data_IF_790306496333
#
_entry.id   IF_790306496333
#
_cell.length_a   1.000
_cell.length_b   1.000
_cell.length_c   1.000
_cell.angle_alpha   90.00
_cell.angle_beta   90.00
_cell.angle_gamma   90.00
#
_symmetry.space_group_name_H-M   'P 1'
#
loop_
_entity.id
_entity.type
_entity.pdbx_description
1 polymer ?
#
# COMPACT_ATOMS: atom_id res chain seq x y z
N UNK A 1 -39.57 -3.27 25.38
CA UNK A 1 -38.73 -4.76 25.40
C UNK A 1 -37.91 -4.99 24.58
N UNK A 2 -36.99 -5.25 24.75
CA UNK A 2 -35.63 -5.49 23.71
C UNK A 2 -35.59 -6.85 23.51
N UNK A 3 -35.94 -6.96 22.24
CA UNK A 3 -35.41 -8.47 21.55
C UNK A 3 -34.17 -7.84 20.23
N UNK A 4 -32.99 -7.86 20.05
CA UNK A 4 -32.00 -7.80 19.10
C UNK A 4 -32.16 -9.61 18.74
N UNK A 5 -31.18 -9.60 17.29
CA UNK A 5 -30.77 -10.90 17.00
C UNK A 5 -32.11 -11.72 15.99
N UNK A 6 -31.94 -11.65 15.12
CA UNK A 6 -32.12 -12.76 14.21
C UNK A 6 -32.62 -11.50 12.45
N UNK A 7 -31.80 -11.11 12.12
CA UNK A 7 -31.68 -10.95 10.43
C UNK A 7 -29.82 -11.11 9.98
N UNK A 8 -29.26 -11.95 11.13
CA UNK A 8 -27.97 -11.74 10.77
C UNK A 8 -27.84 -13.41 10.11
N UNK A 9 -28.23 -13.31 8.97
CA UNK A 9 -27.54 -14.41 7.80
C UNK A 9 -27.47 -14.15 6.57
N UNK A 10 -26.52 -14.04 5.64
CA UNK A 10 -26.63 -13.95 3.85
C UNK A 10 -26.98 -13.34 3.39
N UNK A 11 -27.13 -12.13 2.89
CA UNK A 11 -26.79 -11.95 1.38
C UNK A 11 -25.92 -10.37 1.42
N UNK A 12 -24.82 -11.20 1.14
CA UNK A 12 -23.82 -10.72 0.12
C UNK A 12 -23.12 -9.22 0.78
N UNK A 13 -22.52 -9.26 1.47
CA UNK A 13 -20.68 -9.00 1.95
C UNK A 13 -19.55 -8.41 1.06
N UNK A 14 -20.42 -8.38 -0.75
CA UNK A 14 -19.74 -8.21 -1.69
C UNK A 14 -19.52 -6.99 -2.97
N UNK A 15 -19.91 -5.76 -2.48
CA UNK A 15 -20.13 -4.99 -2.80
C UNK A 15 -18.27 -4.15 -2.74
N UNK A 16 -17.51 -5.45 -3.04
CA UNK A 16 -15.96 -4.85 -3.17
C UNK A 16 -15.60 -3.62 -4.21
N UNK A 17 -15.57 -2.51 -3.73
CA UNK A 17 -15.85 -1.37 -4.90
C UNK A 17 -14.31 -1.01 -4.64
N UNK A 18 -13.13 -1.56 -5.33
CA UNK A 18 -11.86 -1.47 -5.66
C UNK A 18 -11.42 -0.26 -6.33
N UNK A 19 -12.02 1.23 -5.28
CA UNK A 19 -11.19 1.80 -5.67
C UNK A 19 -9.96 2.74 -5.28
N UNK A 20 -8.64 2.67 -5.79
CA UNK A 20 -6.89 2.80 -5.36
C UNK A 20 -7.65 3.92 -4.34
N UNK A 21 -7.71 4.17 -3.06
CA UNK A 21 -7.75 5.29 -2.49
C UNK A 21 -6.19 5.25 -1.85
N UNK A 22 -5.78 6.48 -2.50
CA UNK A 22 -4.69 7.22 -2.17
C UNK A 22 -4.93 8.38 -1.04
N UNK A 23 -3.94 8.67 -0.02
CA UNK A 23 -3.76 9.78 0.59
C UNK A 23 -2.38 10.40 0.44
N UNK A 24 -2.32 12.11 0.36
CA UNK A 24 -1.45 12.44 -0.15
C UNK A 24 -1.06 13.94 1.14
N UNK A 25 0.22 13.80 2.08
CA UNK A 25 0.46 14.87 3.08
C UNK A 25 -0.85 14.82 4.07
N UNK A 26 -1.92 13.95 4.18
CA UNK A 26 -2.66 14.32 4.98
C UNK A 26 -4.25 14.62 4.41
N UNK A 27 -4.16 14.31 3.10
CA UNK A 27 -5.19 14.94 2.19
C UNK A 27 -5.93 13.76 1.65
N UNK A 28 -7.15 13.18 2.15
CA UNK A 28 -7.90 11.99 1.95
C UNK A 28 -8.08 12.34 0.18
N UNK A 29 -8.31 11.66 -1.00
CA UNK A 29 -8.53 11.26 -2.02
C UNK A 29 -9.60 10.21 -1.98
N UNK A 30 -10.70 10.59 -2.39
CA UNK A 30 -11.68 10.00 -2.42
C UNK A 30 -13.20 10.70 -3.36
N UNK A 31 -12.57 11.51 -4.70
CA UNK A 31 -12.35 11.68 -5.56
C UNK A 31 -13.77 11.77 -6.07
N UNK A 32 -15.13 12.40 -5.99
CA UNK A 32 -16.57 12.39 -5.68
C UNK A 32 -17.06 12.43 -7.60
N UNK A 33 -16.11 13.56 -8.11
CA UNK A 33 -16.14 13.82 -9.93
C UNK A 33 -15.61 12.38 -10.51
N UNK A 34 -14.76 11.58 -9.88
CA UNK A 34 -14.02 10.66 -10.54
C UNK A 34 -15.33 8.96 -10.21
N UNK A 35 -16.02 9.31 -9.48
CA UNK A 35 -17.50 8.33 -9.14
C UNK A 35 -18.31 8.79 -9.95
N UNK A 36 -18.47 9.51 -10.02
CA UNK A 36 -19.28 10.20 -11.03
C UNK A 36 -19.49 9.83 -12.41
N UNK A 37 -17.66 9.95 -12.94
CA UNK A 37 -17.84 10.06 -14.26
C UNK A 37 -17.94 8.81 -15.15
N UNK A 38 -17.99 7.32 -14.51
CA UNK A 38 -17.76 5.97 -14.81
C UNK A 38 -18.29 5.38 -14.31
N UNK A 39 -19.79 4.90 -14.89
CA UNK A 39 -20.56 3.82 -14.40
C UNK A 39 -19.78 2.97 -14.02
N UNK A 40 -20.41 1.67 -12.41
CA UNK A 40 -19.29 0.58 -12.40
C UNK A 40 -19.74 -0.79 -13.02
N UNK A 41 -18.48 -1.02 -12.72
CA UNK A 41 -17.37 -1.40 -12.22
C UNK A 41 -15.56 -1.47 -13.09
N UNK A 42 -15.01 -0.77 -13.13
CA UNK A 42 -13.69 -0.57 -13.27
C UNK A 42 -12.85 -0.44 -12.27
N UNK A 43 -11.83 -0.84 -11.49
CA UNK A 43 -10.67 -0.30 -10.88
C UNK A 43 -9.93 1.03 -11.88
N UNK A 44 -9.74 1.49 -11.57
CA UNK A 44 -7.95 2.42 -11.59
C UNK A 44 -7.04 0.74 -11.40
N UNK A 45 -6.29 1.21 -12.50
CA UNK A 45 -4.78 0.01 -12.40
C UNK A 45 -3.88 1.46 -11.86
N UNK A 46 -3.02 0.92 -10.89
CA UNK A 46 -1.80 1.33 -9.95
C UNK A 46 -0.97 2.09 -10.96
N UNK A 47 -0.99 2.13 -12.24
CA UNK A 47 -0.36 2.63 -13.24
C UNK A 47 -0.80 4.15 -13.36
N UNK A 48 -2.42 3.90 -13.48
CA UNK A 48 -3.41 5.27 -13.86
C UNK A 48 -3.13 5.89 -12.14
N UNK A 49 -3.10 5.61 -11.36
CA UNK A 49 -3.09 6.18 -10.21
C UNK A 49 -1.83 6.93 -9.92
N UNK A 50 -0.56 6.42 -10.09
CA UNK A 50 0.98 6.96 -9.97
C UNK A 50 0.64 8.08 -11.44
N UNK A 51 0.17 7.71 -12.50
CA UNK A 51 0.59 9.01 -13.65
C UNK A 51 -0.61 10.04 -13.47
N UNK A 52 -1.50 10.22 -12.33
CA UNK A 52 -2.65 10.74 -11.86
C UNK A 52 -2.23 11.91 -10.64
N UNK A 53 -1.31 10.93 -9.98
CA UNK A 53 -0.31 11.71 -8.65
C UNK A 53 0.68 12.70 -9.39
N UNK A 54 1.54 11.92 -10.43
CA UNK A 54 2.91 12.71 -11.25
C UNK A 54 2.22 13.95 -11.53
N UNK A 55 1.18 14.08 -12.16
CA UNK A 55 0.66 15.02 -13.36
C UNK A 55 0.00 15.88 -12.15
N UNK A 56 -0.79 15.64 -11.18
CA UNK A 56 -0.78 17.19 -10.08
C UNK A 56 -0.17 17.37 -9.10
N UNK A 57 0.71 16.71 -8.49
CA UNK A 57 1.79 17.01 -7.32
C UNK A 57 2.94 16.97 -7.90
N UNK A 58 3.91 17.87 -7.60
CA UNK A 58 5.12 17.83 -7.62
C UNK A 58 5.68 17.00 -6.31
N UNK A 59 7.19 16.32 -7.12
CA UNK A 59 7.24 15.50 -6.09
C UNK A 59 8.10 15.63 -4.85
N UNK A 60 8.50 16.99 -4.99
CA UNK A 60 9.21 17.53 -3.93
C UNK A 60 8.07 17.77 -2.65
N UNK A 61 6.79 17.83 -2.68
CA UNK A 61 5.98 18.32 -2.20
C UNK A 61 5.09 16.93 -1.14
N UNK A 62 5.82 15.68 -2.05
CA UNK A 62 5.17 14.40 -1.26
C UNK A 62 5.91 13.69 -0.11
N UNK A 63 4.84 13.88 1.13
CA UNK A 63 6.11 13.43 2.28
C UNK A 63 5.37 11.57 2.80
N UNK A 64 4.04 11.63 2.27
CA UNK A 64 3.40 10.41 2.82
C UNK A 64 2.37 10.08 1.89
N UNK A 65 2.63 8.58 1.58
CA UNK A 65 1.38 7.99 0.56
C UNK A 65 1.25 6.88 1.12
N UNK A 66 -0.83 6.58 1.06
CA UNK A 66 -1.19 6.15 1.82
C UNK A 66 -2.13 5.17 0.69
N UNK A 67 -1.80 3.67 0.79
CA UNK A 67 -2.52 2.80 -0.15
C UNK A 67 -3.22 1.72 0.35
N UNK A 68 -3.59 1.99 1.52
CA UNK A 68 -4.16 0.72 2.52
C UNK A 68 -5.14 0.73 1.68
N UNK A 69 -5.62 -0.88 2.08
CA UNK A 69 -7.22 -1.39 1.26
C UNK A 69 -7.13 -1.55 0.41
N UNK A 70 -6.32 -1.19 -0.94
CA UNK A 70 -6.94 -1.37 -2.22
C UNK A 70 -6.47 -2.47 -2.72
N UNK A 71 -6.23 -3.78 -2.54
CA UNK A 71 -5.78 -4.94 -3.00
C UNK A 71 -5.22 -4.98 -4.12
N UNK A 72 -4.32 -4.37 -3.80
CA UNK A 72 -2.78 -4.00 -4.77
C UNK A 72 -2.07 -5.55 -4.61
N UNK A 73 -1.70 -6.18 -5.64
CA UNK A 73 -1.28 -7.57 -5.79
C UNK A 73 0.11 -7.25 -6.11
N UNK A 74 0.96 -8.19 -5.96
CA UNK A 74 2.80 -7.86 -5.99
C UNK A 74 3.28 -6.56 -7.07
N UNK A 75 2.87 -6.69 -8.66
CA UNK A 75 3.11 -6.12 -9.37
C UNK A 75 3.27 -4.60 -9.09
N UNK A 76 1.62 -4.12 -8.46
CA UNK A 76 1.07 -2.63 -8.28
C UNK A 76 2.15 -2.29 -7.10
N UNK A 77 3.07 -3.17 -6.32
CA UNK A 77 3.57 -2.90 -5.28
C UNK A 77 5.29 -2.57 -5.31
N UNK A 78 5.42 -3.34 -6.37
CA UNK A 78 7.02 -3.05 -7.27
C UNK A 78 6.26 -1.63 -7.81
N UNK A 79 5.38 -1.46 -8.29
CA UNK A 79 5.75 -0.27 -9.40
C UNK A 79 5.61 0.91 -8.09
N UNK A 80 4.86 0.87 -7.42
CA UNK A 80 4.71 2.01 -6.15
C UNK A 80 5.55 1.93 -5.35
N UNK A 81 6.60 1.05 -5.67
CA UNK A 81 8.15 1.28 -4.60
C UNK A 81 9.14 1.86 -5.24
N UNK A 82 9.27 1.63 -7.03
CA UNK A 82 9.66 2.26 -7.70
C UNK A 82 9.29 4.08 -8.05
N UNK A 83 8.52 4.15 -7.86
CA UNK A 83 7.49 5.60 -7.56
C UNK A 83 8.15 6.31 -6.00
N UNK A 84 7.84 5.68 -4.92
CA UNK A 84 8.21 6.20 -3.85
C UNK A 84 10.33 6.31 -3.74
N UNK A 85 10.66 5.40 -4.58
CA UNK A 85 12.56 5.71 -4.84
C UNK A 85 12.50 7.17 -5.15
N UNK A 86 11.80 7.76 -6.03
CA UNK A 86 12.01 8.73 -7.01
C UNK A 86 11.17 10.55 -6.35
N UNK A 87 10.75 10.35 -4.84
CA UNK A 87 10.13 10.94 -4.43
C UNK A 87 11.48 11.57 -3.08
N UNK A 88 11.51 12.84 -3.47
CA UNK A 88 13.04 13.08 -2.62
C UNK A 88 13.03 13.09 -0.86
N UNK A 89 11.01 13.32 -0.53
CA UNK A 89 10.61 14.02 0.44
C UNK A 89 9.81 13.15 1.40
N UNK A 90 9.69 11.72 0.66
CA UNK A 90 8.68 11.05 1.15
C UNK A 90 9.22 10.07 2.53
N UNK A 91 8.84 10.26 3.43
CA UNK A 91 8.51 9.70 4.42
C UNK A 91 7.81 8.62 5.29
N UNK A 92 6.94 8.22 4.77
CA UNK A 92 5.73 7.15 5.00
C UNK A 92 5.43 6.51 4.06
N UNK A 93 5.53 5.26 3.47
CA UNK A 93 4.48 4.32 2.60
C UNK A 93 3.60 3.44 3.33
N UNK A 94 2.12 3.33 3.29
CA UNK A 94 1.38 2.16 3.70
C UNK A 94 0.65 1.81 2.75
N UNK A 95 1.29 0.53 3.06
CA UNK A 95 0.59 -0.76 2.23
C UNK A 95 -0.27 -1.88 3.19
N UNK A 96 -0.61 -1.55 4.08
CA UNK A 96 -1.57 -2.41 4.71
C UNK A 96 -2.69 -3.18 4.01
N UNK A 97 -3.17 -3.87 4.42
CA UNK A 97 -4.66 -4.26 3.86
C UNK A 97 -4.62 -4.66 2.25
N UNK A 98 -3.44 -4.92 1.87
CA UNK A 98 -3.28 -5.51 0.36
C UNK A 98 -3.22 -6.65 -0.19
N UNK A 99 -2.89 -7.60 -1.36
CA UNK A 99 -2.57 -8.23 -2.18
C UNK A 99 -2.06 -8.81 -2.14
N UNK A 100 0.08 -7.86 -1.17
CA UNK A 100 0.98 -8.66 -1.75
C UNK A 100 1.24 -10.09 -1.06
N UNK A 101 2.07 -10.76 -1.84
CA UNK A 101 2.17 -12.25 -1.41
C UNK A 101 3.56 -12.81 -0.99
N UNK A 102 4.13 -13.67 -0.52
CA UNK A 102 5.59 -14.25 0.00
C UNK A 102 5.09 -15.14 -1.05
N UNK A 103 5.96 -15.08 -2.18
CA UNK A 103 6.50 -15.96 -3.05
C UNK A 103 7.81 -15.61 -3.22
N UNK A 104 8.89 -16.24 -3.05
CA UNK A 104 10.21 -15.80 -3.03
C UNK A 104 10.85 -16.85 -3.94
N UNK A 105 10.45 -17.49 -4.86
CA UNK A 105 10.66 -17.94 -6.39
C UNK A 105 10.32 -16.96 -7.55
N UNK A 106 9.34 -15.95 -6.81
CA UNK A 106 8.57 -15.18 -8.24
C UNK A 106 9.77 -14.31 -8.13
N UNK A 107 9.55 -13.45 -9.39
CA UNK A 107 10.60 -12.46 -9.99
C UNK A 107 10.07 -10.94 -9.57
N UNK A 108 8.90 -10.97 -9.75
CA UNK A 108 8.49 -9.81 -8.66
C UNK A 108 8.53 -9.26 -7.11
N UNK A 109 8.28 -10.92 -6.31
CA UNK A 109 8.67 -10.53 -4.86
C UNK A 109 10.43 -10.21 -5.06
N UNK A 110 11.31 -10.78 -5.43
CA UNK A 110 12.66 -10.53 -5.70
C UNK A 110 13.06 -8.67 -6.15
N UNK A 111 12.21 -8.73 -6.66
CA UNK A 111 11.89 -7.25 -7.22
C UNK A 111 11.65 -6.13 -6.37
N UNK A 112 10.53 -6.84 -5.57
CA UNK A 112 10.14 -6.53 -4.59
C UNK A 112 10.78 -5.35 -3.71
N UNK A 113 11.55 -7.37 -2.82
CA UNK A 113 12.70 -6.66 -2.01
C UNK A 113 13.71 -5.76 -2.15
N UNK A 114 14.41 -6.23 -3.23
CA UNK A 114 15.74 -5.11 -3.77
C UNK A 114 15.07 -3.57 -3.63
N UNK A 115 13.75 -3.62 -4.03
CA UNK A 115 13.74 -1.86 -4.20
C UNK A 115 13.11 -1.48 -2.88
N UNK A 116 12.22 -2.37 -1.90
CA UNK A 116 12.25 -2.14 -0.38
C UNK A 116 13.72 -2.25 0.42
N UNK A 117 14.18 -2.69 -0.18
CA UNK A 117 15.80 -2.67 0.83
C UNK A 117 16.15 -1.28 0.44
N UNK A 118 16.26 -0.65 -0.61
CA UNK A 118 16.95 0.64 -1.32
C UNK A 118 15.97 1.88 -0.69
N UNK A 119 14.72 1.38 -0.32
CA UNK A 119 13.65 2.78 0.30
C UNK A 119 14.07 2.71 1.46
N UNK A 120 13.96 1.85 2.10
CA UNK A 120 14.49 2.03 3.95
C UNK A 120 16.04 2.54 3.34
N UNK A 121 16.97 2.39 3.46
CA UNK A 121 18.19 2.94 3.06
C UNK A 121 18.68 4.35 3.11
N UNK A 122 17.10 5.48 2.35
CA UNK A 122 16.74 6.69 2.22
C UNK A 122 16.71 7.17 4.01
N UNK A 123 17.40 8.10 3.76
CA UNK A 123 17.75 8.72 5.15
C UNK A 123 16.32 9.57 6.28
N UNK A 124 15.73 9.69 4.30
CA UNK A 124 14.21 11.10 5.41
C UNK A 124 13.10 9.74 5.41
N UNK A 125 13.59 8.68 4.61
CA UNK A 125 12.68 7.63 4.75
C UNK A 125 12.01 6.91 6.75
N UNK A 126 10.94 7.25 6.88
CA UNK A 126 11.18 6.67 8.33
C UNK A 126 10.14 5.69 8.70
N UNK A 127 9.60 5.18 7.87
CA UNK A 127 8.45 4.07 7.47
C UNK A 127 7.67 3.31 6.86
N UNK A 128 7.48 2.36 6.73
CA UNK A 128 6.95 1.56 5.44
C UNK A 128 5.72 0.46 6.47
N UNK A 129 4.54 0.89 6.31
CA UNK A 129 3.20 -0.58 6.59
C UNK A 129 3.12 -1.05 5.42
N UNK A 130 3.11 -2.45 5.89
CA UNK A 130 2.90 -3.50 5.34
C UNK A 130 2.14 -4.85 5.95
N UNK A 131 1.66 -4.11 7.17
CA UNK A 131 0.47 -5.52 7.92
C UNK A 131 -0.78 -5.57 7.14
N UNK A 132 -1.08 -7.28 7.47
CA UNK A 132 -2.53 -7.64 6.96
C UNK A 132 -2.27 -8.07 5.39
N UNK A 133 -0.94 -7.92 5.26
CA UNK A 133 -0.74 -9.02 3.80
C UNK A 133 -0.19 -9.91 3.54
N UNK A 134 -0.06 -10.91 3.01
CA UNK A 134 0.67 -12.02 2.23
C UNK A 134 2.29 -12.08 2.72
N UNK A 135 2.33 -10.60 2.53
CA UNK A 135 4.37 -10.90 2.85
C UNK A 135 4.23 -10.84 4.49
N UNK A 136 3.41 -10.75 4.90
CA UNK A 136 3.57 -9.77 6.57
C UNK A 136 3.32 -10.82 7.55
N UNK A 137 4.58 -11.77 6.79
CA UNK A 137 4.98 -12.80 8.08
C UNK A 137 6.44 -12.46 8.84
N UNK A 138 6.85 -13.39 10.47
CA UNK A 138 7.51 -13.79 10.89
C UNK A 138 8.57 -14.32 10.04
N UNK A 139 8.59 -15.20 9.21
CA UNK A 139 9.94 -15.64 8.51
C UNK A 139 9.75 -14.68 7.27
N UNK A 140 8.89 -13.83 6.53
CA UNK A 140 9.74 -13.17 5.95
C UNK A 140 10.38 -11.67 6.62
N UNK A 141 10.01 -11.36 7.76
CA UNK A 141 10.29 -10.18 8.76
C UNK A 141 11.85 -10.64 8.99
N UNK A 142 11.99 -11.92 9.64
CA UNK A 142 13.50 -11.96 10.03
C UNK A 142 14.21 -11.97 8.96
N UNK A 143 13.68 -12.66 7.52
CA UNK A 143 14.94 -12.72 6.27
C UNK A 143 14.87 -11.64 6.09
N UNK A 144 14.17 -10.33 5.88
CA UNK A 144 14.41 -8.83 5.40
C UNK A 144 15.12 -8.23 6.46
N UNK A 145 14.97 -8.48 8.14
CA UNK A 145 15.52 -7.93 9.21
C UNK A 145 17.24 -8.05 9.09
N UNK A 146 17.54 -9.44 8.71
CA UNK A 146 19.07 -9.55 8.88
C UNK A 146 19.48 -9.56 7.46
N UNK A 147 18.97 -8.96 6.38
CA UNK A 147 19.77 -8.37 5.20
C UNK A 147 19.85 -6.87 5.34
N UNK A 148 19.10 -6.07 6.55
CA UNK A 148 19.49 -4.75 7.13
C UNK A 148 20.46 -4.50 7.88
N UNK A 149 21.27 -4.20 7.41
CA UNK A 149 22.49 -3.68 8.65
C UNK A 149 21.83 -2.31 9.52
N UNK A 150 21.90 -2.59 10.84
CA UNK A 150 21.73 -1.57 12.16
C UNK A 150 19.78 -1.24 11.92
N UNK A 151 19.33 -0.01 12.20
CA UNK A 151 18.32 0.56 12.70
C UNK A 151 17.25 0.53 11.86
N UNK A 152 17.57 0.00 10.36
CA UNK A 152 16.84 0.30 9.19
C UNK A 152 15.47 -1.17 9.52
N UNK A 153 15.25 -1.66 10.02
CA UNK A 153 14.39 -2.59 9.83
C UNK A 153 13.05 -2.44 11.01
N UNK A 154 13.30 -1.21 11.79
CA UNK A 154 12.17 -0.67 13.01
C UNK A 154 11.91 -0.01 11.83
N UNK A 155 11.94 0.67 10.29
CA UNK A 155 10.79 1.31 9.67
C UNK A 155 10.36 0.77 8.85
N UNK A 156 9.95 -0.86 9.75
CA UNK A 156 9.00 -1.73 9.08
C UNK A 156 7.76 -2.40 9.75
N UNK A 157 6.94 -1.42 9.90
CA UNK A 157 5.61 -2.21 10.25
C UNK A 157 4.40 -3.13 9.62
N UNK A 158 5.51 -4.58 9.99
CA UNK A 158 4.78 -5.85 9.09
C UNK A 158 3.53 -5.94 10.12
N UNK A 159 3.51 -6.00 11.24
CA UNK A 159 2.04 -6.61 11.83
C UNK A 159 1.21 -4.95 11.79
N UNK A 160 -0.41 -5.30 11.77
CA UNK A 160 -1.37 -4.33 11.45
C UNK A 160 -1.30 -3.07 12.73
N UNK A 161 -1.03 -2.22 12.12
CA UNK A 161 -1.15 -0.63 13.24
C UNK A 161 -2.63 -0.51 13.07
N UNK A 162 -2.91 -0.13 14.62
CA UNK A 162 -4.33 0.66 14.93
C UNK A 162 -4.51 1.66 14.54
#
# INVERSE_FOLDING_TARGET
MVRVYTLLLLLVLSSASYAVRVEVCGIHFVDDCLAEAISKPRPKSVSEVLTYIKGKYKDENIEELNFKNNHIGQSGAVAILKYALELPHLRLLNLEINSIDYDTDSSEYLSFETLLLQLLQKEEFEEIRLGDNGIASTAWYSIISQKLVGAYANKIKWQLQD
#
